data_IF_242198283711
#
_entry.id   IF_242198283711
#
_cell.length_a   1.000
_cell.length_b   1.000
_cell.length_c   1.000
_cell.angle_alpha   90.00
_cell.angle_beta   90.00
_cell.angle_gamma   90.00
#
_symmetry.space_group_name_H-M   'P 1'
#
loop_
_entity.id
_entity.type
_entity.pdbx_description
1 polymer ?
#
# COMPACT_ATOMS: atom_id res chain seq x y z
N UNK A 1 -23.47 13.46 30.97
CA UNK A 1 -22.08 13.46 31.37
C UNK A 1 -21.40 13.43 30.74
N UNK A 2 -20.64 14.87 31.55
CA UNK A 2 -19.29 15.34 30.60
C UNK A 2 -17.78 14.16 30.72
N UNK A 3 -17.42 14.38 29.37
CA UNK A 3 -16.14 13.36 29.44
C UNK A 3 -15.16 13.51 30.50
N UNK A 4 -14.68 12.77 31.11
CA UNK A 4 -13.31 12.88 32.17
C UNK A 4 -12.32 13.64 31.35
N UNK A 5 -11.74 14.68 31.61
CA UNK A 5 -10.50 15.67 31.00
C UNK A 5 -9.43 15.24 30.95
N UNK A 6 -8.82 13.89 32.03
CA UNK A 6 -8.09 13.51 31.75
C UNK A 6 -8.05 12.02 30.85
N UNK A 7 -9.02 11.32 30.48
CA UNK A 7 -9.13 10.29 29.19
C UNK A 7 -9.31 11.23 27.95
N UNK A 8 -9.75 12.61 28.07
CA UNK A 8 -9.38 13.54 26.51
C UNK A 8 -8.34 13.90 26.48
N UNK A 9 -7.54 14.21 27.22
CA UNK A 9 -6.23 14.21 26.76
C UNK A 9 -5.10 12.85 26.43
N UNK A 10 -5.64 12.46 27.02
CA UNK A 10 -5.23 10.94 26.96
C UNK A 10 -5.20 10.23 25.28
N UNK A 11 -6.94 10.50 25.25
CA UNK A 11 -6.86 10.17 23.79
C UNK A 11 -6.51 11.03 22.49
N UNK A 12 -6.50 12.65 23.07
CA UNK A 12 -5.12 13.59 21.97
C UNK A 12 -3.89 12.77 21.80
N UNK A 13 -3.07 12.48 22.63
CA UNK A 13 -1.72 12.27 22.47
C UNK A 13 -1.66 10.95 22.25
N UNK A 14 -3.28 9.80 21.99
CA UNK A 14 -2.65 8.90 21.10
C UNK A 14 -3.03 9.00 19.54
N UNK A 15 -4.10 9.87 19.72
CA UNK A 15 -4.50 10.65 18.17
C UNK A 15 -2.97 10.84 17.32
N UNK A 16 -2.59 11.72 17.92
CA UNK A 16 -1.55 12.64 17.67
C UNK A 16 -0.17 11.15 17.29
N UNK A 17 -0.11 10.46 18.12
CA UNK A 17 0.11 9.25 17.49
C UNK A 17 0.38 8.71 16.38
N UNK A 18 -1.08 8.39 16.00
CA UNK A 18 -1.59 7.62 15.03
C UNK A 18 -1.71 8.40 13.44
N UNK A 19 -1.44 9.72 13.84
CA UNK A 19 -1.76 10.53 12.65
C UNK A 19 0.15 10.91 12.37
N UNK A 20 0.87 10.23 13.02
CA UNK A 20 2.27 10.79 12.72
C UNK A 20 2.71 8.52 12.33
N UNK A 21 1.62 7.73 12.47
CA UNK A 21 2.36 6.62 11.89
C UNK A 21 1.78 6.80 10.50
N UNK A 22 0.41 7.09 10.37
CA UNK A 22 -0.59 7.35 9.19
C UNK A 22 0.36 8.36 7.98
N UNK A 23 0.79 9.26 8.51
CA UNK A 23 1.85 10.01 7.62
C UNK A 23 2.86 9.23 7.15
N UNK A 24 3.90 8.44 7.67
CA UNK A 24 5.05 7.64 7.56
C UNK A 24 4.37 6.74 6.56
N UNK A 25 3.29 6.28 6.51
CA UNK A 25 2.48 5.26 5.63
C UNK A 25 2.39 5.59 4.63
N UNK A 26 1.90 6.83 4.53
CA UNK A 26 2.11 7.42 3.28
C UNK A 26 2.79 7.95 2.35
N UNK A 27 3.82 7.96 2.81
CA UNK A 27 5.51 8.72 2.45
C UNK A 27 5.80 7.33 2.36
N UNK A 28 5.82 6.33 2.49
CA UNK A 28 6.36 5.06 2.28
C UNK A 28 5.58 4.53 0.95
N UNK A 29 4.21 4.37 0.89
CA UNK A 29 3.68 4.64 -0.03
C UNK A 29 4.03 5.20 -1.43
N UNK A 30 3.68 6.93 -1.43
CA UNK A 30 4.40 7.44 -2.56
C UNK A 30 6.13 6.90 -2.71
N UNK A 31 6.44 6.55 -2.33
CA UNK A 31 8.16 6.27 -2.57
C UNK A 31 7.90 4.10 -3.02
N UNK A 32 7.26 3.37 -2.60
CA UNK A 32 6.71 2.27 -3.13
C UNK A 32 6.35 2.58 -4.08
N UNK A 33 5.12 3.53 -4.45
CA UNK A 33 4.63 3.10 -6.02
C UNK A 33 5.61 4.20 -7.51
N UNK A 34 6.89 5.14 -6.81
CA UNK A 34 7.85 5.65 -7.89
C UNK A 34 7.99 4.36 -8.45
N UNK A 35 8.78 3.02 -7.17
CA UNK A 35 9.17 1.93 -8.05
C UNK A 35 8.32 1.07 -8.65
N UNK A 36 7.02 1.25 -8.59
CA UNK A 36 6.10 0.41 -9.66
C UNK A 36 5.98 0.86 -10.28
N UNK A 37 5.92 2.39 -10.56
CA UNK A 37 6.16 3.59 -12.27
C UNK A 37 7.12 2.89 -12.68
N UNK A 38 8.44 2.64 -12.36
CA UNK A 38 9.69 2.37 -12.67
C UNK A 38 9.73 0.53 -13.56
N UNK A 39 9.09 -0.04 -12.86
CA UNK A 39 8.58 -1.45 -13.14
C UNK A 39 8.07 -1.62 -14.30
N UNK A 40 6.33 -0.66 -14.04
CA UNK A 40 5.77 -0.62 -15.02
C UNK A 40 5.96 -0.01 -16.77
N UNK A 41 6.99 1.55 -16.48
CA UNK A 41 7.88 1.61 -17.62
C UNK A 41 8.46 0.25 -18.44
N UNK A 42 9.49 -0.32 -16.99
CA UNK A 42 10.23 -1.55 -17.90
C UNK A 42 9.60 -2.51 -18.48
N UNK A 43 8.49 -2.56 -17.47
CA UNK A 43 7.59 -3.94 -18.79
C UNK A 43 6.87 -3.56 -19.76
N UNK A 44 6.23 -2.16 -19.79
CA UNK A 44 5.99 -1.82 -20.98
C UNK A 44 7.10 -1.77 -22.22
N UNK A 45 7.91 -1.33 -21.76
CA UNK A 45 9.01 -1.31 -23.07
C UNK A 45 9.70 -2.60 -23.49
N UNK A 46 9.74 -3.69 -22.50
CA UNK A 46 9.95 -5.17 -22.75
C UNK A 46 9.03 -5.53 -23.33
N UNK A 47 7.58 -5.43 -23.56
CA UNK A 47 6.65 -5.85 -23.81
C UNK A 47 5.51 -6.91 -23.14
N UNK A 48 6.15 -6.93 -21.68
CA UNK A 48 5.88 -7.63 -20.40
C UNK A 48 4.37 -7.51 -20.04
N UNK A 49 3.52 -8.42 -19.54
CA UNK A 49 2.24 -7.73 -19.37
C UNK A 49 2.58 -7.19 -17.77
N UNK A 50 1.32 -6.20 -17.96
CA UNK A 50 1.40 -5.61 -16.38
C UNK A 50 1.39 -6.41 -15.12
N UNK A 51 -0.23 -7.45 -15.32
CA UNK A 51 -0.12 -8.37 -13.88
C UNK A 51 1.34 -9.41 -14.13
N UNK A 52 1.45 -9.94 -12.95
CA UNK A 52 2.69 -11.30 -13.06
C UNK A 52 1.96 -11.84 -11.68
N UNK A 53 1.10 -13.12 -11.98
CA UNK A 53 0.44 -13.38 -10.93
C UNK A 53 1.36 -14.58 -10.29
N UNK A 54 2.26 -14.58 -10.58
CA UNK A 54 3.30 -15.80 -9.65
C UNK A 54 3.84 -14.58 -8.87
N UNK A 55 4.07 -13.46 -9.22
CA UNK A 55 5.09 -12.67 -8.34
C UNK A 55 4.13 -12.24 -7.19
N UNK A 56 2.72 -11.74 -7.23
CA UNK A 56 1.68 -11.65 -6.64
C UNK A 56 1.84 -12.62 -5.98
N UNK A 57 1.15 -13.48 -5.99
CA UNK A 57 1.08 -14.92 -4.76
C UNK A 57 2.47 -14.83 -3.92
N UNK A 58 3.16 -14.88 -4.24
CA UNK A 58 4.83 -14.89 -3.43
C UNK A 58 4.83 -13.12 -2.83
N UNK A 59 4.09 -12.43 -2.93
CA UNK A 59 4.31 -10.96 -2.31
C UNK A 59 3.22 -11.30 -1.34
N UNK A 60 2.05 -12.13 -1.77
CA UNK A 60 0.95 -11.77 -0.75
C UNK A 60 1.45 -12.85 0.19
N UNK A 61 1.94 -14.30 0.21
CA UNK A 61 2.54 -15.33 1.36
C UNK A 61 3.15 -14.62 1.55
N UNK A 62 4.37 -14.09 1.25
CA UNK A 62 5.74 -13.28 2.11
C UNK A 62 5.13 -12.39 3.44
N UNK A 63 3.72 -11.56 2.69
CA UNK A 63 3.58 -10.34 3.57
C UNK A 63 2.69 -10.71 4.95
N UNK A 64 1.86 -11.88 4.69
CA UNK A 64 0.77 -12.60 5.48
C UNK A 64 1.77 -13.13 6.58
N UNK A 65 3.29 -13.67 6.07
CA UNK A 65 4.21 -14.23 7.27
C UNK A 65 4.60 -13.24 8.25
N UNK A 66 4.91 -11.81 7.33
CA UNK A 66 4.88 -10.72 8.16
C UNK A 66 4.34 -10.31 9.41
N UNK A 67 2.77 -10.19 8.26
CA UNK A 67 1.85 -9.54 9.59
C UNK A 67 1.78 -10.47 10.39
N UNK A 68 1.58 -11.97 10.34
CA UNK A 68 1.76 -13.09 11.44
C UNK A 68 2.69 -12.53 12.86
N UNK A 69 3.90 -12.81 12.54
CA UNK A 69 5.05 -12.32 13.01
C UNK A 69 4.69 -10.94 13.87
N UNK A 70 4.46 -9.86 13.10
CA UNK A 70 3.94 -8.43 13.87
C UNK A 70 2.68 -8.54 14.74
N UNK A 71 1.92 -9.63 14.71
CA UNK A 71 0.41 -9.46 15.55
C UNK A 71 -0.35 -8.39 14.91
N UNK A 72 -0.71 -8.75 13.33
CA UNK A 72 -1.22 -7.99 12.60
C UNK A 72 -1.97 -9.31 11.99
N UNK A 73 -3.43 -9.09 11.74
CA UNK A 73 -4.18 -10.05 10.93
C UNK A 73 -3.57 -10.46 9.44
N UNK A 74 -3.43 -11.60 9.13
CA UNK A 74 -3.00 -11.57 7.82
C UNK A 74 -3.80 -11.66 6.86
N UNK A 75 -5.15 -11.77 7.63
CA UNK A 75 -6.51 -11.38 6.18
C UNK A 75 -7.10 -10.55 5.64
N UNK A 76 -6.87 -9.34 6.64
CA UNK A 76 -6.56 -8.25 6.90
C UNK A 76 -5.50 -7.42 5.84
N UNK A 77 -4.36 -7.93 6.23
CA UNK A 77 -3.03 -7.82 5.90
C UNK A 77 -3.14 -7.96 3.64
N UNK A 78 -3.94 -9.07 3.23
CA UNK A 78 -3.73 -10.12 2.38
C UNK A 78 -4.95 -9.00 1.76
N UNK A 79 -5.93 -8.64 2.11
CA UNK A 79 -6.80 -7.77 1.43
C UNK A 79 -6.50 -6.12 1.15
N UNK A 80 -5.85 -5.51 2.04
CA UNK A 80 -5.04 -4.13 2.03
C UNK A 80 -4.19 -4.87 0.74
N UNK A 81 -3.28 -5.80 0.65
CA UNK A 81 -2.53 -5.88 -0.28
C UNK A 81 -2.53 -5.88 -1.68
N UNK A 82 -4.25 -6.84 -2.05
CA UNK A 82 -4.84 -6.85 -3.26
C UNK A 82 -5.52 -5.97 -3.65
N UNK A 83 -5.58 -4.72 -2.57
CA UNK A 83 -5.96 -3.31 -3.22
C UNK A 83 -5.11 -2.99 -4.07
N UNK A 84 -3.73 -2.79 -3.14
CA UNK A 84 -2.35 -1.93 -3.68
C UNK A 84 -2.05 -2.86 -4.61
N UNK A 85 -2.05 -3.91 -5.23
CA UNK A 85 -1.62 -4.47 -6.20
C UNK A 85 -2.51 -4.08 -7.18
N UNK A 86 -3.99 -4.06 -7.03
CA UNK A 86 -4.92 -3.97 -7.99
C UNK A 86 -4.73 -2.39 -9.09
N UNK A 87 -4.04 -1.34 -7.40
CA UNK A 87 -3.57 -0.10 -8.40
C UNK A 87 -2.70 -0.04 -9.11
N UNK A 88 -1.76 -0.87 -8.90
CA UNK A 88 -0.25 -1.05 -9.43
C UNK A 88 -0.56 -1.61 -10.66
N UNK A 89 -1.13 -2.67 -11.40
CA UNK A 89 -1.45 -2.98 -12.33
C UNK A 89 -2.09 -2.08 -13.34
N UNK A 90 -3.14 -1.43 -12.53
CA UNK A 90 -3.78 -0.23 -13.13
C UNK A 90 -2.77 0.59 -14.36
N UNK A 91 -2.31 0.88 -13.12
CA UNK A 91 -0.98 1.92 -13.60
C UNK A 91 -0.24 1.49 -14.47
N UNK A 92 0.21 -0.20 -14.36
CA UNK A 92 0.76 -0.56 -15.46
C UNK A 92 0.21 -0.46 -17.31
N UNK A 93 -1.03 -0.76 -16.67
CA UNK A 93 -1.94 -0.98 -18.27
C UNK A 93 -1.99 0.72 -18.68
N UNK A 94 -1.98 1.70 -17.77
CA UNK A 94 -2.14 3.03 -18.30
C UNK A 94 -1.08 3.30 -19.27
N UNK A 95 -0.05 2.67 -18.19
CA UNK A 95 1.45 3.22 -19.21
C UNK A 95 1.94 2.34 -20.50
N UNK A 96 1.70 1.29 -20.51
CA UNK A 96 1.71 0.72 -21.36
C UNK A 96 0.75 1.08 -22.73
N UNK A 97 -0.99 1.32 -22.18
CA UNK A 97 -1.82 2.08 -23.55
C UNK A 97 -1.17 3.48 -23.73
N UNK A 98 0.30 4.22 -23.06
CA UNK A 98 0.40 5.34 -23.33
C UNK A 98 -0.29 7.16 -22.84
N UNK A 99 -1.86 6.20 -22.42
CA UNK A 99 -2.69 7.52 -21.37
C UNK A 99 -1.71 7.81 -20.24
N UNK A 100 -1.47 9.05 -20.83
CA UNK A 100 -0.85 9.78 -19.44
C UNK A 100 -2.17 10.16 -18.80
N UNK A 101 -1.61 10.54 -17.69
CA UNK A 101 -2.53 10.83 -16.33
C UNK A 101 -2.27 12.45 -16.67
N UNK A 102 -3.38 13.27 -16.54
CA UNK A 102 -3.79 14.65 -16.58
C UNK A 102 -3.96 14.88 -15.09
N UNK A 103 -2.76 14.93 -14.54
CA UNK A 103 -3.01 15.73 -12.95
C UNK A 103 -3.60 17.18 -12.74
#
# INVERSE_FOLDING_TARGET
MEPNPSAVERLQSIRESIDNIDAALVHLLAERFKFTQTVGHLKADAGMPASDPGREVEQIKRLRAIAADSRLDPDFTESFLNFIVAEVIHHHERIASGVRDES
#
